data_IF_540068009401
#
_entry.id   IF_540068009401
#
_cell.length_a   1.000
_cell.length_b   1.000
_cell.length_c   1.000
_cell.angle_alpha   90.00
_cell.angle_beta   90.00
_cell.angle_gamma   90.00
#
_symmetry.space_group_name_H-M   'P 1'
#
loop_
_entity.id
_entity.type
_entity.pdbx_description
1 polymer ?
#
# COMPACT_ATOMS: atom_id res chain seq x y z
N UNK A 1 -21.52 3.23 -8.85
CA UNK A 1 -21.19 3.15 -7.54
C UNK A 1 -19.63 2.23 -7.53
N UNK A 2 -19.63 1.55 -7.75
CA UNK A 2 -18.21 0.64 -7.66
C UNK A 2 -17.44 1.05 -8.02
N UNK A 3 -17.25 1.38 -9.77
CA UNK A 3 -16.78 1.79 -10.86
C UNK A 3 -16.12 3.01 -10.38
N UNK A 4 -16.89 3.70 -9.94
CA UNK A 4 -16.73 5.09 -9.85
C UNK A 4 -15.85 5.37 -8.78
N UNK A 5 -16.12 4.36 -7.58
CA UNK A 5 -15.14 4.77 -6.51
C UNK A 5 -13.94 4.29 -6.97
N UNK A 6 -13.16 2.91 -7.44
CA UNK A 6 -12.49 2.67 -8.19
C UNK A 6 -11.57 3.26 -9.02
N UNK A 7 -12.31 4.16 -10.06
CA UNK A 7 -11.69 5.06 -11.05
C UNK A 7 -10.89 6.67 -10.13
N UNK A 8 -11.69 6.99 -8.66
CA UNK A 8 -11.93 8.18 -8.16
C UNK A 8 -9.92 8.15 -7.17
N UNK A 9 -9.73 6.37 -6.36
CA UNK A 9 -8.92 6.01 -6.10
C UNK A 9 -7.91 5.68 -7.10
N UNK A 10 -7.71 5.36 -8.08
CA UNK A 10 -6.64 5.90 -9.11
C UNK A 10 -6.59 7.37 -9.44
N UNK A 11 -7.22 7.76 -9.44
CA UNK A 11 -7.39 9.67 -10.01
C UNK A 11 -6.06 10.18 -8.53
N UNK A 12 -6.66 9.76 -7.47
CA UNK A 12 -5.77 10.11 -6.16
C UNK A 12 -4.74 9.55 -5.96
N UNK A 13 -4.58 8.16 -7.05
CA UNK A 13 -3.02 7.71 -6.76
C UNK A 13 -2.32 8.22 -7.58
N UNK A 14 -2.72 8.61 -8.86
CA UNK A 14 -1.89 8.92 -10.07
C UNK A 14 -1.32 10.56 -9.21
N UNK A 15 -2.57 11.49 -8.07
CA UNK A 15 -2.04 12.15 -7.80
C UNK A 15 -0.67 12.53 -6.61
N UNK A 16 -0.86 11.36 -5.20
CA UNK A 16 -0.18 10.45 -5.04
C UNK A 16 1.38 10.06 -5.69
N UNK A 17 1.29 9.71 -6.37
CA UNK A 17 2.41 9.03 -7.39
C UNK A 17 3.46 10.73 -7.87
N UNK A 18 2.26 11.57 -8.51
CA UNK A 18 2.92 12.51 -8.76
C UNK A 18 3.89 13.71 -7.82
N UNK A 19 2.59 13.70 -6.74
CA UNK A 19 3.90 14.66 -5.21
C UNK A 19 4.44 13.88 -4.98
N UNK A 20 4.78 12.67 -4.54
CA UNK A 20 5.89 11.96 -4.06
C UNK A 20 7.64 11.92 -4.95
N UNK A 21 6.84 11.61 -6.14
CA UNK A 21 8.07 12.42 -7.24
C UNK A 21 8.23 13.57 -7.17
N UNK A 22 7.59 14.67 -6.96
CA UNK A 22 7.53 16.42 -6.89
C UNK A 22 8.16 16.27 -5.69
N UNK A 23 8.09 15.80 -4.31
CA UNK A 23 8.56 16.09 -3.39
C UNK A 23 10.16 15.15 -3.55
N UNK A 24 10.49 14.10 -3.72
CA UNK A 24 11.79 13.40 -4.22
C UNK A 24 12.46 14.01 -5.33
N UNK A 25 12.46 14.87 -6.20
CA UNK A 25 12.85 15.58 -7.23
C UNK A 25 13.24 16.78 -7.14
N UNK A 26 12.14 17.65 -6.46
CA UNK A 26 12.16 19.06 -6.23
C UNK A 26 12.52 19.62 -5.51
N UNK A 27 12.72 18.82 -4.06
CA UNK A 27 13.67 18.81 -2.97
C UNK A 27 14.43 17.83 -2.34
N UNK A 28 15.67 17.43 -3.30
CA UNK A 28 16.05 16.97 -3.34
C UNK A 28 17.34 17.06 -1.79
N UNK A 29 17.55 18.02 -1.48
CA UNK A 29 18.18 18.45 -0.14
C UNK A 29 17.23 18.61 1.00
N UNK A 30 16.59 17.60 0.84
CA UNK A 30 15.81 17.18 2.27
C UNK A 30 16.01 15.67 2.57
N UNK A 31 16.05 15.44 1.66
CA UNK A 31 16.75 13.82 1.96
C UNK A 31 18.19 13.31 1.72
N UNK A 32 19.45 14.70 2.17
CA UNK A 32 20.65 14.72 2.29
C UNK A 32 20.72 14.61 3.92
N UNK A 33 21.48 13.46 4.28
CA UNK A 33 21.84 13.34 5.59
C UNK A 33 23.22 13.26 5.61
N UNK A 34 24.26 13.46 6.50
CA UNK A 34 25.99 13.43 6.97
C UNK A 34 25.72 12.03 6.96
N UNK A 35 24.93 11.03 7.00
CA UNK A 35 25.47 9.50 7.46
C UNK A 35 24.84 8.64 6.69
N UNK A 36 23.90 8.98 5.59
CA UNK A 36 23.42 8.22 4.57
C UNK A 36 23.22 8.86 3.28
N UNK A 37 23.70 7.82 1.47
CA UNK A 37 23.64 8.44 0.38
C UNK A 37 21.99 9.35 0.24
N UNK A 38 22.12 10.44 -0.45
CA UNK A 38 20.73 11.11 -0.58
C UNK A 38 19.31 9.95 -1.31
N UNK A 39 20.47 9.52 -2.24
CA UNK A 39 19.70 8.65 -2.75
C UNK A 39 18.94 6.99 -2.37
N UNK A 40 19.73 7.05 -1.34
CA UNK A 40 18.49 5.77 -0.49
C UNK A 40 17.69 6.33 0.21
N UNK A 41 18.08 7.78 0.91
CA UNK A 41 17.09 8.31 1.85
C UNK A 41 16.11 8.49 0.74
N UNK A 42 16.39 9.22 -0.23
CA UNK A 42 14.93 9.29 -1.50
C UNK A 42 14.04 8.13 -1.79
N UNK A 43 14.83 7.03 -1.55
CA UNK A 43 13.89 5.67 -2.51
C UNK A 43 13.19 5.29 -1.18
N UNK A 44 13.27 5.14 -0.22
CA UNK A 44 12.61 4.94 1.06
C UNK A 44 11.50 5.26 1.25
N UNK A 45 10.75 6.51 1.24
CA UNK A 45 9.46 7.00 1.18
C UNK A 45 9.03 6.74 0.10
N UNK A 46 9.51 6.85 -1.59
CA UNK A 46 9.08 6.61 -2.74
C UNK A 46 8.50 5.00 -2.98
N UNK A 47 9.86 4.16 -2.86
CA UNK A 47 9.39 2.67 -2.72
C UNK A 47 8.06 2.27 -1.54
N UNK A 48 7.73 3.01 -0.45
CA UNK A 48 7.02 2.87 0.60
C UNK A 48 5.53 3.25 -0.23
N UNK A 49 5.34 4.09 -0.89
CA UNK A 49 4.07 5.08 -1.27
C UNK A 49 4.02 4.26 -2.15
N UNK A 50 4.61 3.36 -3.29
CA UNK A 50 4.40 3.44 -4.78
C UNK A 50 4.01 1.78 -4.47
N UNK A 51 4.66 0.93 -3.44
CA UNK A 51 4.49 -0.58 -3.19
C UNK A 51 3.62 -0.56 -2.40
N UNK A 52 3.67 -0.06 -1.14
CA UNK A 52 2.64 -0.76 0.05
C UNK A 52 1.60 -0.22 -0.21
N UNK A 53 1.28 0.90 -0.67
CA UNK A 53 0.14 2.07 -0.70
C UNK A 53 -0.33 1.92 -1.70
N UNK A 54 0.16 2.52 -2.82
CA UNK A 54 -0.46 2.48 -4.49
C UNK A 54 -0.68 1.02 -5.33
N UNK A 55 0.00 0.15 -5.32
CA UNK A 55 0.64 -1.05 -5.81
C UNK A 55 -0.59 -2.44 -5.07
N UNK A 56 -0.25 -1.95 -3.91
CA UNK A 56 -0.78 -2.72 -2.79
C UNK A 56 -2.59 -2.59 -2.48
N UNK A 57 -2.89 -1.21 -3.41
CA UNK A 57 -4.34 -0.78 -3.30
C UNK A 57 -4.92 -1.14 -3.86
N UNK A 58 -4.18 -1.08 -5.40
CA UNK A 58 -4.56 -1.85 -6.61
C UNK A 58 -4.88 -3.11 -6.18
N UNK A 59 -4.13 -4.16 -5.48
CA UNK A 59 -3.90 -5.55 -5.67
C UNK A 59 -5.26 -5.52 -5.18
N UNK A 60 -5.64 -4.70 -3.85
CA UNK A 60 -6.87 -4.89 -2.93
C UNK A 60 -8.27 -4.98 -3.85
N UNK A 61 -8.39 -3.64 -4.71
CA UNK A 61 -9.26 -3.44 -5.33
C UNK A 61 -9.46 -4.37 -6.81
N UNK A 62 -8.08 -5.24 -7.37
CA UNK A 62 -8.22 -5.91 -8.11
C UNK A 62 -9.28 -7.54 -8.30
N UNK A 63 -9.69 -7.56 -7.24
CA UNK A 63 -10.89 -8.65 -7.26
C UNK A 63 -12.13 -8.06 -7.91
N UNK A 64 -12.58 -6.56 -7.41
CA UNK A 64 -13.59 -5.82 -7.90
C UNK A 64 -13.35 -5.54 -9.50
N UNK A 65 -12.27 -4.65 -9.49
CA UNK A 65 -12.25 -4.46 -11.08
C UNK A 65 -11.92 -5.21 -12.04
N UNK A 66 -11.12 -6.41 -11.84
CA UNK A 66 -11.43 -7.59 -12.63
C UNK A 66 -12.54 -8.75 -12.88
N UNK A 67 -13.63 -8.12 -12.41
CA UNK A 67 -15.13 -9.28 -11.98
C UNK A 67 -15.15 -10.17 -13.18
N UNK A 68 -15.33 -9.49 -14.29
CA UNK A 68 -15.07 -10.19 -15.49
C UNK A 68 -14.19 -11.13 -15.97
N UNK A 69 -13.32 -11.21 -15.61
CA UNK A 69 -11.77 -12.26 -15.26
C UNK A 69 -12.13 -13.58 -14.69
N UNK A 70 -11.55 -14.86 -15.42
CA UNK A 70 -11.64 -15.89 -14.56
C UNK A 70 -11.18 -15.59 -12.76
N UNK A 71 -11.50 -16.49 -12.18
CA UNK A 71 -11.80 -16.61 -10.62
C UNK A 71 -10.20 -16.71 -10.58
N UNK A 72 -8.89 -17.91 -11.19
CA UNK A 72 -8.02 -17.77 -11.74
C UNK A 72 -7.18 -16.56 -11.83
N UNK A 73 -7.02 -15.81 -13.04
CA UNK A 73 -6.93 -14.74 -13.22
C UNK A 73 -6.75 -14.29 -12.28
N UNK A 74 -7.78 -13.37 -11.90
CA UNK A 74 -8.17 -12.22 -10.70
C UNK A 74 -7.33 -12.71 -9.53
N UNK A 75 -6.79 -14.07 -9.07
CA UNK A 75 -5.99 -14.55 -7.79
C UNK A 75 -4.64 -14.38 -8.35
N UNK A 76 -4.36 -14.53 -8.78
CA UNK A 76 -2.76 -14.51 -9.59
C UNK A 76 -2.79 -13.09 -10.04
N UNK A 77 -3.14 -12.46 -10.27
CA UNK A 77 -2.95 -10.33 -9.89
C UNK A 77 -2.87 -10.30 -8.98
N UNK A 78 -3.93 -10.79 -8.07
CA UNK A 78 -3.85 -10.00 -6.47
C UNK A 78 -2.44 -10.22 -6.13
N UNK A 79 -2.19 -11.36 -5.86
CA UNK A 79 -1.10 -12.20 -5.94
C UNK A 79 0.05 -11.74 -6.30
N UNK A 80 0.31 -11.38 -6.94
CA UNK A 80 1.72 -11.10 -8.01
C UNK A 80 1.94 -9.36 -7.57
N UNK A 81 0.89 -8.68 -7.94
CA UNK A 81 0.75 -7.17 -6.89
C UNK A 81 1.02 -7.11 -5.55
N UNK A 82 0.78 -8.21 -5.10
CA UNK A 82 1.06 -7.90 -3.29
C UNK A 82 2.30 -8.46 -3.52
N UNK A 83 2.73 -9.65 -4.10
CA UNK A 83 4.44 -10.14 -3.82
C UNK A 83 4.95 -9.13 -4.83
N UNK A 84 4.79 -8.14 -5.38
CA UNK A 84 5.69 -6.96 -5.72
C UNK A 84 5.28 -6.08 -4.90
N UNK A 85 4.60 -5.36 -4.41
CA UNK A 85 4.54 -4.19 -3.55
C UNK A 85 5.54 -4.72 -1.84
N UNK A 86 5.24 -6.41 -1.17
CA UNK A 86 6.15 -6.27 -0.36
C UNK A 86 7.50 -6.07 -0.77
N UNK A 87 7.78 -6.70 -2.13
CA UNK A 87 9.57 -6.86 -2.45
C UNK A 87 9.47 -5.24 -2.76
N UNK A 88 9.14 -4.34 -2.61
CA UNK A 88 9.55 -2.71 -3.05
C UNK A 88 9.95 -2.02 -1.93
N UNK A 89 8.87 -3.01 -0.59
CA UNK A 89 8.71 -2.56 0.75
C UNK A 89 10.21 -3.32 1.31
N UNK A 90 10.25 -4.35 0.92
CA UNK A 90 11.33 -5.00 1.94
C UNK A 90 13.03 -3.82 1.13
N UNK A 91 12.64 -3.66 -0.07
CA UNK A 91 14.07 -2.88 -0.61
C UNK A 91 14.05 -1.73 -0.31
N UNK A 92 12.83 -1.20 0.44
CA UNK A 92 12.51 0.43 0.50
C UNK A 92 13.23 0.12 1.85
N UNK A 93 13.18 -0.86 2.48
CA UNK A 93 13.29 -0.86 4.46
C UNK A 93 14.99 -0.63 3.79
N UNK A 94 15.67 -1.68 2.69
CA UNK A 94 17.03 -2.07 3.00
C UNK A 94 17.69 -1.28 2.29
N UNK A 95 16.73 0.31 1.65
CA UNK A 95 18.04 1.58 1.56
C UNK A 95 18.12 2.58 2.59
N UNK A 96 16.91 2.09 3.55
CA UNK A 96 17.15 3.22 4.57
C UNK A 96 18.06 2.15 5.47
N UNK A 97 18.35 1.11 6.02
CA UNK A 97 19.16 0.54 6.92
C UNK A 97 20.89 0.56 6.15
N UNK A 98 21.10 0.79 4.76
CA UNK A 98 22.47 1.03 4.04
C UNK A 98 23.01 2.21 4.93
N UNK A 99 22.35 2.87 5.41
CA UNK A 99 23.17 4.00 5.67
C UNK A 99 24.09 3.98 7.15
N UNK A 100 25.13 4.51 7.38
CA UNK A 100 26.08 4.35 8.42
C UNK A 100 26.09 4.12 9.63
N UNK A 101 24.86 4.40 9.92
CA UNK A 101 24.51 4.31 11.30
C UNK A 101 23.53 2.75 11.50
N UNK A 102 24.22 2.12 12.14
CA UNK A 102 23.75 0.80 12.76
C UNK A 102 22.66 0.21 13.22
N UNK A 103 21.91 -0.63 13.24
CA UNK A 103 20.65 -1.41 12.95
C UNK A 103 19.37 -0.62 14.29
N UNK A 104 19.90 -0.34 15.68
CA UNK A 104 19.94 -0.15 16.49
C UNK A 104 19.18 1.15 16.63
N UNK A 105 20.40 2.51 15.85
CA UNK A 105 19.85 3.63 15.93
C UNK A 105 18.79 3.96 14.77
N UNK A 106 18.13 3.41 14.16
CA UNK A 106 16.90 3.41 13.25
C UNK A 106 15.71 2.88 14.53
N UNK A 107 15.44 2.57 15.03
CA UNK A 107 14.47 1.61 15.80
C UNK A 107 14.15 2.33 17.11
N UNK A 108 14.55 3.82 17.38
CA UNK A 108 13.74 4.72 18.17
C UNK A 108 12.54 5.43 17.92
N UNK A 109 12.03 5.39 16.53
CA UNK A 109 11.22 5.87 16.32
C UNK A 109 9.83 5.29 16.43
N UNK A 110 8.57 5.70 16.10
CA UNK A 110 7.46 5.02 16.23
C UNK A 110 6.88 4.71 14.88
N UNK A 111 7.32 5.42 14.03
CA UNK A 111 7.08 4.91 12.26
C UNK A 111 8.14 3.53 12.46
N UNK A 112 9.14 3.47 12.36
CA UNK A 112 9.82 2.17 12.49
C UNK A 112 9.30 1.29 12.71
N UNK A 113 8.75 1.08 14.54
CA UNK A 113 7.97 -0.24 14.61
C UNK A 113 6.99 -0.26 13.98
N UNK A 114 6.45 0.65 14.02
CA UNK A 114 4.99 0.40 12.78
C UNK A 114 5.59 -0.42 11.38
N UNK A 115 6.44 0.32 10.96
CA UNK A 115 7.03 -0.33 9.82
C UNK A 115 7.59 -1.63 10.03
N UNK A 116 8.01 -2.09 10.89
CA UNK A 116 8.82 -3.50 11.06
C UNK A 116 7.59 -4.34 11.05
N UNK A 117 6.31 -3.71 12.15
CA UNK A 117 5.04 -4.78 11.86
C UNK A 117 3.97 -4.61 11.17
N UNK A 118 4.03 -3.76 10.18
CA UNK A 118 3.24 -3.74 8.95
C UNK A 118 4.14 -4.73 7.65
N UNK A 119 5.02 -4.50 7.43
CA UNK A 119 6.13 -5.68 6.51
C UNK A 119 6.00 -7.32 7.27
N UNK A 120 6.01 -7.10 8.68
CA UNK A 120 6.08 -8.53 8.72
C UNK A 120 4.19 -9.30 8.56
N UNK A 121 3.26 -8.34 8.97
CA UNK A 121 1.89 -8.83 8.53
C UNK A 121 1.76 -8.58 6.92
N UNK A 122 2.51 -8.11 6.32
CA UNK A 122 2.80 -8.37 4.67
C UNK A 122 2.96 -9.30 4.33
N UNK A 123 4.46 -9.86 4.59
CA UNK A 123 4.92 -11.20 4.44
C UNK A 123 4.12 -12.52 5.24
N UNK A 124 3.59 -12.30 6.59
CA UNK A 124 2.63 -13.36 6.75
C UNK A 124 1.61 -13.53 5.96
N UNK A 125 1.00 -12.00 5.27
CA UNK A 125 -0.57 -12.07 5.17
C UNK A 125 -0.48 -13.01 3.47
N UNK A 126 1.28 -12.52 2.80
CA UNK A 126 1.21 -12.65 1.46
C UNK A 126 1.40 -14.81 1.60
N UNK A 127 1.92 -15.16 2.37
CA UNK A 127 2.45 -16.75 2.25
C UNK A 127 0.87 -17.12 2.87
N UNK A 128 -0.22 -16.60 3.61
CA UNK A 128 -1.24 -17.62 4.02
C UNK A 128 -1.93 -17.19 2.71
N UNK A 129 -1.39 -16.03 2.14
CA UNK A 129 -2.53 -16.23 0.41
C UNK A 129 -2.39 -16.89 -0.22
N UNK A 130 -0.96 -17.00 -0.76
CA UNK A 130 0.02 -18.24 -1.27
C UNK A 130 -0.82 -19.58 -0.84
N UNK A 131 -0.57 -19.87 -0.25
CA UNK A 131 -0.92 -21.65 0.59
C UNK A 131 -2.09 -21.94 0.52
N UNK A 132 -3.15 -21.04 0.90
CA UNK A 132 -4.53 -21.03 1.43
C UNK A 132 -5.32 -20.57 0.18
N UNK A 133 -4.85 -19.66 -1.05
CA UNK A 133 -5.58 -19.57 -1.41
C UNK A 133 -5.46 -19.71 -3.46
N UNK A 134 -3.83 -19.60 -3.47
CA UNK A 134 -3.18 -19.91 -4.75
C UNK A 134 -2.92 -21.30 -5.28
N UNK A 135 -2.41 -21.72 -3.93
CA UNK A 135 -1.97 -22.84 -4.28
C UNK A 135 -3.06 -24.36 -3.91
N UNK A 136 -3.28 -25.55 -4.31
CA UNK A 136 -4.78 -26.13 -3.73
C UNK A 136 -4.51 -27.39 -2.60
N UNK A 137 -3.36 -26.66 -1.80
CA UNK A 137 -3.03 -27.94 -0.90
C UNK A 137 -3.86 -27.74 0.32
N UNK A 138 -4.71 -26.82 0.73
CA UNK A 138 -5.65 -27.03 1.99
C UNK A 138 -6.86 -26.98 0.95
N UNK A 139 -7.70 -27.99 1.93
CA UNK A 139 -9.12 -28.36 2.08
C UNK A 139 -10.28 -27.01 1.76
N UNK A 140 -11.32 -27.77 1.11
CA UNK A 140 -12.61 -26.41 0.81
C UNK A 140 -12.71 -25.86 2.46
N UNK A 141 -12.87 -26.77 3.46
CA UNK A 141 -13.45 -26.08 4.53
C UNK A 141 -12.30 -25.44 5.10
N UNK A 142 -11.30 -25.21 5.28
CA UNK A 142 -9.68 -24.78 5.57
C UNK A 142 -10.21 -23.69 4.88
N UNK A 143 -9.81 -23.07 3.53
CA UNK A 143 -10.09 -22.04 3.13
C UNK A 143 -11.21 -21.00 3.40
N UNK A 144 -12.54 -21.97 3.42
CA UNK A 144 -14.00 -20.84 4.61
C UNK A 144 -13.58 -20.49 5.30
N UNK A 145 -12.54 -20.98 6.52
CA UNK A 145 -12.57 -20.60 7.55
C UNK A 145 -11.45 -19.45 8.17
N UNK A 146 -10.35 -19.32 6.74
CA UNK A 146 -9.55 -18.25 7.08
C UNK A 146 -9.35 -17.48 5.68
N UNK A 147 -10.57 -17.45 4.99
CA UNK A 147 -10.80 -16.37 4.36
C UNK A 147 -11.13 -15.12 5.32
N UNK A 148 -11.86 -15.02 5.79
CA UNK A 148 -12.44 -13.66 6.51
C UNK A 148 -11.27 -13.17 7.35
N UNK A 149 -10.61 -13.91 8.10
CA UNK A 149 -9.67 -13.54 8.54
C UNK A 149 -8.59 -12.92 7.48
N UNK A 150 -7.93 -13.36 6.81
CA UNK A 150 -7.13 -12.80 5.35
C UNK A 150 -7.57 -11.77 4.69
N UNK A 151 -8.95 -11.26 4.95
CA UNK A 151 -9.40 -10.19 4.57
C UNK A 151 -9.22 -8.78 5.23
N UNK A 152 -9.80 -9.07 7.05
CA UNK A 152 -9.65 -8.34 7.93
C UNK A 152 -8.11 -8.29 7.89
N UNK A 153 -7.19 -8.97 8.16
CA UNK A 153 -6.01 -8.29 8.15
C UNK A 153 -5.33 -7.94 6.99
N UNK A 154 -5.27 -8.15 5.90
CA UNK A 154 -5.15 -7.48 4.93
C UNK A 154 -5.57 -6.24 4.74
N UNK A 155 -6.86 -6.02 5.36
CA UNK A 155 -6.85 -4.41 4.89
C UNK A 155 -6.31 -3.89 6.10
N UNK A 156 -6.65 -4.41 7.63
CA UNK A 156 -5.74 -3.67 8.72
C UNK A 156 -4.43 -3.55 8.18
N UNK A 157 -3.76 -4.56 7.55
CA UNK A 157 -2.01 -3.89 7.43
C UNK A 157 -2.17 -3.29 6.16
N UNK A 158 -2.90 -2.83 5.22
CA UNK A 158 -3.20 -2.10 4.57
C UNK A 158 -3.22 -0.59 5.05
N UNK A 159 -4.46 -0.40 6.10
CA UNK A 159 -4.59 1.21 6.81
C UNK A 159 -3.20 1.37 7.79
N UNK A 160 -2.47 0.39 8.26
CA UNK A 160 -1.50 0.16 9.20
C UNK A 160 -0.22 0.80 8.63
N UNK A 161 0.03 0.67 7.19
CA UNK A 161 0.56 0.77 6.06
C UNK A 161 0.59 2.35 5.62
N UNK A 162 -0.83 2.93 5.48
CA UNK A 162 -0.93 4.43 5.13
C UNK A 162 -0.54 5.18 6.82
N UNK A 163 -0.88 4.53 7.84
CA UNK A 163 -0.80 5.10 9.41
C UNK A 163 0.27 5.64 9.35
N UNK A 164 1.28 4.12 9.42
CA UNK A 164 3.11 4.59 9.33
C UNK A 164 3.53 5.28 8.04
N UNK A 165 3.08 5.52 6.98
CA UNK A 165 3.98 6.38 6.03
C UNK A 165 3.48 7.76 6.88
N UNK A 166 2.03 7.94 7.36
CA UNK A 166 1.69 9.64 8.06
C UNK A 166 2.63 10.01 8.76
N UNK A 167 2.90 8.60 10.09
CA UNK A 167 4.14 9.14 10.91
C UNK A 167 5.29 9.86 10.33
N UNK A 168 6.01 8.77 9.14
CA UNK A 168 7.32 9.09 8.63
C UNK A 168 7.11 10.27 7.70
N UNK A 169 5.82 10.77 7.20
CA UNK A 169 5.78 12.27 7.05
C UNK A 169 5.85 13.34 7.64
N UNK A 170 5.29 13.06 8.60
CA UNK A 170 5.48 13.90 10.35
C UNK A 170 6.83 13.90 10.63
N UNK A 171 7.50 12.73 10.84
CA UNK A 171 8.90 12.60 11.37
C UNK A 171 9.95 13.52 10.49
N UNK A 172 9.75 13.20 8.91
CA UNK A 172 10.73 14.14 8.55
C UNK A 172 10.35 16.08 8.34
N UNK A 173 9.17 16.31 8.65
CA UNK A 173 8.74 17.59 8.57
C UNK A 173 9.43 18.11 9.36
N UNK A 174 8.98 17.32 10.84
CA UNK A 174 9.20 17.89 12.47
C UNK A 174 11.06 17.87 12.10
N UNK A 175 12.08 17.31 11.47
CA UNK A 175 13.77 17.21 11.11
C UNK A 175 13.54 18.26 10.03
N UNK A 176 13.04 18.44 9.32
CA UNK A 176 12.87 19.74 8.35
C UNK A 176 12.84 20.77 8.97
N UNK A 177 12.00 21.65 9.92
CA UNK A 177 11.45 22.17 10.55
C UNK A 177 12.65 22.42 11.66
N UNK A 178 12.90 21.62 12.20
CA UNK A 178 14.03 22.03 13.67
C UNK A 178 15.43 22.54 13.03
N UNK A 179 15.92 21.80 11.59
CA UNK A 179 16.77 22.23 10.89
C UNK A 179 16.65 23.77 10.42
N UNK A 180 15.70 24.34 10.02
CA UNK A 180 15.40 25.76 9.47
C UNK A 180 14.71 26.57 10.78
N UNK A 181 15.09 26.11 11.74
CA UNK A 181 14.87 27.60 12.97
C UNK A 181 14.64 28.61 13.03
N UNK A 182 13.99 29.48 11.95
CA UNK A 182 14.06 30.96 11.79
C UNK A 182 13.46 31.10 10.58
N UNK A 183 13.24 30.06 9.15
CA UNK A 183 12.30 30.41 8.21
C UNK A 183 10.83 30.28 8.21
N UNK A 184 9.77 30.42 7.30
CA UNK A 184 8.75 30.65 7.98
C UNK A 184 8.34 28.56 7.86
N UNK A 185 7.57 28.69 9.01
CA UNK A 185 6.80 27.25 9.35
C UNK A 185 5.81 26.78 7.85
N UNK A 186 5.28 27.81 6.91
CA UNK A 186 4.79 27.75 5.51
C UNK A 186 5.67 27.44 4.06
N UNK A 187 6.78 26.60 4.75
CA UNK A 187 7.70 25.99 2.93
C UNK A 187 6.54 25.58 1.74
N UNK A 188 6.82 25.48 0.67
CA UNK A 188 6.01 24.70 -0.59
C UNK A 188 6.21 23.33 -0.41
N UNK A 189 7.27 23.19 0.36
CA UNK A 189 8.08 21.51 0.41
C UNK A 189 6.72 21.71 1.62
N UNK A 190 6.66 21.91 2.79
CA UNK A 190 5.73 21.68 3.59
C UNK A 190 4.33 21.33 3.54
N UNK A 191 4.05 21.92 2.62
CA UNK A 191 2.57 22.31 1.63
C UNK A 191 2.60 21.07 0.79
N UNK A 192 3.33 20.51 -0.31
CA UNK A 192 3.37 19.48 -0.52
C UNK A 192 3.36 18.20 -0.05
N UNK A 193 4.07 18.05 1.07
CA UNK A 193 4.53 16.88 1.74
C UNK A 193 2.74 16.72 2.87
N UNK A 194 2.50 17.70 3.63
CA UNK A 194 0.95 18.17 3.74
C UNK A 194 -0.07 17.36 2.93
N UNK A 195 -0.16 17.69 1.74
CA UNK A 195 -0.78 17.41 0.42
C UNK A 195 -1.20 15.70 0.38
N UNK A 196 0.47 15.68 0.50
CA UNK A 196 0.90 13.99 0.23
C UNK A 196 0.30 13.19 0.86
N UNK A 197 -0.13 13.55 2.79
CA UNK A 197 -0.13 12.91 3.63
C UNK A 197 -1.87 12.77 3.12
N UNK A 198 -2.68 14.29 3.08
CA UNK A 198 -4.00 14.00 2.76
C UNK A 198 -4.53 13.17 1.36
N UNK A 199 -3.66 13.51 0.67
CA UNK A 199 -3.74 12.06 -0.55
C UNK A 199 -3.79 10.87 -0.08
N UNK A 200 -2.80 10.42 0.80
CA UNK A 200 -2.72 8.90 1.21
C UNK A 200 -4.01 8.71 1.41
N UNK A 201 -4.22 9.91 3.15
CA UNK A 201 -5.67 9.37 3.60
C UNK A 201 -6.44 9.34 3.02
N UNK A 202 -7.01 10.03 2.19
CA UNK A 202 -7.82 9.69 0.94
C UNK A 202 -8.27 8.21 0.06
N UNK A 203 -6.93 8.50 -0.39
CA UNK A 203 -6.91 6.71 -0.90
C UNK A 203 -6.84 5.80 -0.30
N UNK A 204 -6.44 6.29 1.09
CA UNK A 204 -6.82 4.49 2.21
C UNK A 204 -8.23 4.84 2.11
N UNK A 205 -9.19 5.59 2.10
CA UNK A 205 -10.53 6.06 2.25
C UNK A 205 -11.39 5.14 1.58
N UNK A 206 -10.96 5.23 0.01
CA UNK A 206 -11.48 5.10 -1.35
C UNK A 206 -10.95 3.37 -1.63
N UNK A 207 -9.92 3.04 -1.02
CA UNK A 207 -9.55 1.24 -1.35
C UNK A 207 -10.22 0.90 -0.57
N UNK A 208 -10.38 1.18 1.10
CA UNK A 208 -11.19 0.05 2.09
C UNK A 208 -12.97 0.42 1.54
N UNK A 209 -13.45 1.85 0.94
CA UNK A 209 -14.04 1.60 0.77
C UNK A 209 -15.06 0.53 -0.61
N UNK A 210 -14.09 0.66 -1.63
CA UNK A 210 -13.91 -0.20 -2.67
C UNK A 210 -14.07 -1.94 -1.95
N UNK A 211 -13.34 -1.73 -1.18
CA UNK A 211 -13.15 -3.49 -1.27
C UNK A 211 -14.29 -3.80 -0.17
N UNK A 212 -15.29 -3.06 0.64
CA UNK A 212 -15.84 -3.29 1.13
C UNK A 212 -17.81 -3.52 0.71
N UNK A 213 -17.19 -2.74 -0.67
CA UNK A 213 -18.78 -2.39 -1.69
C UNK A 213 -19.29 -3.89 -2.12
N UNK A 214 -20.62 -4.05 -2.28
CA UNK A 214 -21.19 -5.68 -3.19
C UNK A 214 -20.38 -5.84 -3.83
N UNK A 215 -20.02 -7.01 -4.61
CA UNK A 215 -19.42 -7.20 -6.10
C UNK A 215 -20.64 -7.09 -6.66
N UNK A 216 -20.74 -6.38 -7.84
CA UNK A 216 -21.71 -6.83 -8.88
C UNK A 216 -21.68 -8.30 -9.19
N UNK A 217 -22.80 -8.87 -9.29
CA UNK A 217 -23.32 -10.26 -9.13
C UNK A 217 -23.73 -9.62 -10.94
N UNK A 218 -22.57 -10.53 -11.78
CA UNK A 218 -23.56 -10.83 -13.30
C UNK A 218 -23.93 -11.51 -13.39
N UNK A 219 -25.16 -10.95 -13.26
CA UNK A 219 -26.61 -12.22 -13.61
C UNK A 219 -26.27 -13.48 -14.81
N UNK A 220 -25.26 -13.07 -15.80
CA UNK A 220 -24.93 -14.03 -17.26
C UNK A 220 -25.13 -15.55 -16.38
N UNK A 221 -24.60 -15.53 -15.91
CA UNK A 221 -24.60 -17.03 -14.80
C UNK A 221 -25.95 -18.26 -14.64
N UNK A 222 -26.97 -17.41 -14.15
CA UNK A 222 -28.26 -18.13 -13.91
C UNK A 222 -28.93 -18.20 -15.23
N UNK A 223 -29.10 -17.57 -16.32
CA UNK A 223 -29.60 -17.79 -17.56
C UNK A 223 -28.56 -18.67 -18.05
N UNK A 224 -27.40 -19.17 -17.79
CA UNK A 224 -26.67 -20.44 -18.53
C UNK A 224 -27.67 -21.81 -18.06
N UNK A 225 -27.20 -21.83 -16.67
CA UNK A 225 -27.66 -22.33 -15.91
C UNK A 225 -29.40 -23.11 -15.77
N UNK A 226 -30.04 -21.73 -16.06
CA UNK A 226 -31.85 -22.16 -16.67
C UNK A 226 -31.96 -22.54 -17.86
N UNK A 227 -31.02 -22.21 -18.69
CA UNK A 227 -31.20 -22.79 -20.13
C UNK A 227 -30.93 -24.20 -20.40
N UNK A 228 -29.97 -24.82 -19.95
CA UNK A 228 -29.18 -26.21 -19.55
C UNK A 228 -30.29 -27.38 -18.47
N UNK A 229 -31.31 -26.42 -17.74
CA UNK A 229 -32.42 -27.43 -17.13
C UNK A 229 -33.53 -27.77 -17.65
N UNK A 230 -33.87 -26.80 -18.96
CA UNK A 230 -34.71 -27.34 -20.14
C UNK A 230 -34.25 -28.21 -20.89
N UNK A 231 -33.19 -29.00 -21.21
CA UNK A 231 -32.83 -29.84 -22.04
C UNK A 231 -32.51 -31.33 -21.18
#
# INVERSE_FOLDING_TARGET
>A
MATLVTSLARLTSSAVAALVLVWALAFPSSFTSSHSNQIYSVLHPLLMVIGLIIISGEAIMAHQSLSRFSRRSRKSVHLGLQGTAFGLGVFGIWAKFRGKDGIVANFYSLHSWMGLLCLSLFAAQWVVGFVNFFDRIESRRARATVLPWHVFVGLYTYVLAVVTAQTGLLEKLTFLHARRAGESARSTESMIVNGLGLGLALLCGLVILAAVLPKKVTYETTQKDHKLMQY
#
